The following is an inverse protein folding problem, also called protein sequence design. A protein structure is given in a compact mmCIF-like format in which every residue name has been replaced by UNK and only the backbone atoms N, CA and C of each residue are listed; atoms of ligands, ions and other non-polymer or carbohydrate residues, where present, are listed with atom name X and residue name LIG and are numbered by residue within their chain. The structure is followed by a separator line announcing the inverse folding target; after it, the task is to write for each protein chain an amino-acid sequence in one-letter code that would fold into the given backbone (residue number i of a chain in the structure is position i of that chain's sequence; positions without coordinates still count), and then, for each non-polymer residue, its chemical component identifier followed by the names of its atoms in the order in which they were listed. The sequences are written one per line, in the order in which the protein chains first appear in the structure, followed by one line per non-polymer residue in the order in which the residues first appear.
data_IF_510759734137
#
_entry.id   IF_510759734137
#
_cell.length_a   1.000
_cell.length_b   1.000
_cell.length_c   1.000
_cell.angle_alpha   90.00
_cell.angle_beta   90.00
_cell.angle_gamma   90.00
#
_symmetry.space_group_name_H-M   'P 1'
#
loop_
_entity.id
_entity.type
_entity.pdbx_description
1 polymer ?
#
# COMPACT_ATOMS: atom_id res chain seq x y z
N UNK A 1 -12.89 -16.50 25.48
CA UNK A 1 -12.63 -16.14 25.10
C UNK A 1 -12.77 -17.20 24.48
N UNK A 2 -13.44 -17.31 23.71
CA UNK A 2 -13.60 -17.80 23.02
C UNK A 2 -14.56 -17.60 22.32
N UNK A 3 -15.06 -18.03 21.69
CA UNK A 3 -16.12 -18.27 20.23
C UNK A 3 -16.50 -16.78 19.88
N UNK A 4 -16.86 -16.04 20.69
CA UNK A 4 -17.71 -15.59 20.22
C UNK A 4 -16.35 -14.12 19.98
N UNK A 5 -15.41 -14.44 20.67
CA UNK A 5 -14.67 -14.11 20.96
C UNK A 5 -13.33 -14.60 19.52
N UNK A 6 -13.77 -15.39 19.09
CA UNK A 6 -13.67 -15.99 17.72
C UNK A 6 -13.54 -15.30 16.47
N UNK A 7 -14.45 -14.28 16.64
CA UNK A 7 -14.57 -13.38 15.42
C UNK A 7 -13.76 -12.34 15.64
N UNK A 8 -13.53 -11.69 16.69
CA UNK A 8 -13.01 -11.09 17.15
C UNK A 8 -11.33 -11.39 17.53
N UNK A 9 -10.82 -12.80 17.56
CA UNK A 9 -9.44 -13.22 17.56
C UNK A 9 -9.05 -13.34 15.98
N UNK A 10 -9.90 -14.28 15.46
CA UNK A 10 -9.86 -14.15 14.04
C UNK A 10 -9.50 -12.53 13.76
N UNK A 11 -10.22 -11.38 14.02
CA UNK A 11 -10.24 -9.81 13.47
C UNK A 11 -8.77 -9.65 13.49
N UNK A 12 -8.64 -9.78 15.13
CA UNK A 12 -6.95 -9.35 15.35
C UNK A 12 -5.45 -10.36 14.74
N UNK A 13 -5.79 -11.50 14.40
CA UNK A 13 -5.12 -12.25 13.64
C UNK A 13 -4.84 -11.67 12.06
N UNK A 14 -6.13 -11.86 11.95
CA UNK A 14 -6.01 -11.38 9.88
C UNK A 14 -5.57 -9.39 9.96
N UNK A 15 -6.17 -8.79 11.06
CA UNK A 15 -5.88 -7.34 10.69
C UNK A 15 -4.10 -7.80 10.76
N UNK A 16 -3.47 -8.08 11.92
CA UNK A 16 -1.99 -8.87 11.92
C UNK A 16 -1.29 -8.98 10.21
N UNK A 17 -2.15 -9.96 9.91
CA UNK A 17 -1.59 -10.43 8.24
C UNK A 17 -1.70 -9.10 7.65
N UNK A 18 -3.16 -8.30 7.32
CA UNK A 18 -3.16 -7.41 6.79
C UNK A 18 -2.02 -6.60 6.83
N UNK A 19 -1.81 -5.86 8.39
CA UNK A 19 -0.75 -5.01 8.79
C UNK A 19 0.44 -5.62 7.94
N UNK A 20 0.75 -6.57 8.16
CA UNK A 20 2.24 -7.22 7.92
C UNK A 20 2.23 -7.02 6.50
N UNK A 21 1.16 -7.53 4.94
CA UNK A 21 1.03 -7.26 4.23
C UNK A 21 1.85 -6.04 3.68
N UNK A 22 0.89 -4.76 4.05
CA UNK A 22 1.03 -3.74 3.63
C UNK A 22 2.63 -3.12 4.00
N UNK A 23 2.86 -3.15 5.16
CA UNK A 23 4.33 -2.53 5.59
C UNK A 23 5.29 -3.47 5.29
N UNK A 24 5.09 -4.49 4.99
CA UNK A 24 6.25 -5.45 3.79
C UNK A 24 5.95 -4.77 2.25
N UNK A 25 4.93 -4.27 2.11
CA UNK A 25 4.93 -3.71 0.96
C UNK A 25 6.08 -2.21 0.47
N UNK A 26 5.65 -1.51 1.34
CA UNK A 26 6.45 -0.27 1.78
C UNK A 26 7.25 0.19 2.24
N UNK A 27 8.17 -1.21 3.02
CA UNK A 27 9.21 -1.14 3.51
C UNK A 27 10.73 -1.80 2.50
N UNK A 28 10.41 -0.83 1.49
CA UNK A 28 11.29 -0.91 0.56
C UNK A 28 11.71 0.42 0.19
N UNK A 29 12.88 0.71 0.01
CA UNK A 29 13.17 2.42 -0.62
C UNK A 29 12.68 2.48 -2.08
N UNK A 30 12.90 1.57 -3.38
CA UNK A 30 12.50 1.83 -4.45
C UNK A 30 11.04 2.22 -4.42
N UNK A 31 10.05 1.13 -3.69
CA UNK A 31 8.71 1.90 -3.18
C UNK A 31 8.49 2.97 -2.72
N UNK A 32 9.07 3.20 -1.69
CA UNK A 32 8.82 4.52 -1.15
C UNK A 32 8.90 5.81 -2.30
N UNK A 33 10.27 5.64 -3.30
CA UNK A 33 10.58 6.89 -3.99
C UNK A 33 9.30 6.73 -5.00
N UNK A 34 8.68 5.64 -5.31
CA UNK A 34 7.66 5.93 -6.41
C UNK A 34 6.09 6.10 -5.77
N UNK A 35 5.88 5.85 -4.37
CA UNK A 35 4.61 6.35 -3.75
C UNK A 35 5.26 7.86 -3.31
N UNK A 36 6.67 8.18 -3.62
CA UNK A 36 6.51 9.58 -3.61
C UNK A 36 6.14 10.38 -4.80
N UNK A 37 6.71 9.75 -5.60
CA UNK A 37 6.53 10.21 -7.12
C UNK A 37 5.37 10.37 -7.40
N UNK A 38 4.30 9.01 -6.88
CA UNK A 38 2.97 9.10 -7.42
C UNK A 38 1.33 10.59 -6.46
N UNK A 39 2.66 10.55 -5.14
CA UNK A 39 1.89 11.48 -4.50
C UNK A 39 2.43 13.32 -4.96
N UNK A 40 3.20 13.31 -5.84
CA UNK A 40 3.96 15.09 -5.92
C UNK A 40 3.01 15.03 -7.58
N UNK A 41 2.91 13.51 -8.34
CA UNK A 41 2.36 14.07 -9.74
C UNK A 41 0.79 13.42 -9.83
N UNK A 42 0.42 12.59 -9.03
CA UNK A 42 -0.96 12.23 -9.26
C UNK A 42 -1.05 10.94 -10.30
N UNK A 43 -1.60 10.80 -11.05
CA UNK A 43 -2.13 9.61 -11.63
C UNK A 43 -0.80 9.47 -12.40
N UNK A 44 -0.30 7.92 -12.84
CA UNK A 44 1.07 8.23 -13.98
C UNK A 44 0.68 7.11 -14.38
N UNK A 45 1.21 6.75 -15.91
CA UNK A 45 1.72 5.63 -16.57
C UNK A 45 3.24 5.38 -16.45
N UNK A 46 3.03 3.80 -16.39
CA UNK A 46 4.38 3.06 -16.43
C UNK A 46 5.36 3.89 -17.56
N UNK A 47 5.42 4.03 -18.15
CA UNK A 47 6.08 5.00 -19.35
C UNK A 47 6.54 6.13 -18.80
N UNK A 48 5.94 7.53 -18.03
CA UNK A 48 6.05 8.05 -17.23
C UNK A 48 6.90 7.85 -16.10
N UNK A 49 6.67 6.75 -15.13
CA UNK A 49 7.18 6.53 -13.68
C UNK A 49 8.49 6.00 -14.68
N UNK A 50 8.44 5.24 -14.83
CA UNK A 50 9.97 4.61 -15.32
C UNK A 50 11.19 5.33 -15.50
N UNK A 51 11.00 6.47 -16.35
CA UNK A 51 12.36 7.29 -16.51
C UNK A 51 12.46 8.21 -14.87
N UNK A 52 11.63 8.63 -14.80
CA UNK A 52 11.83 8.55 -13.20
C UNK A 52 12.56 8.07 -12.04
N UNK A 53 12.30 6.81 -12.21
CA UNK A 53 12.69 5.66 -11.01
C UNK A 53 14.19 5.35 -11.52
N UNK A 54 14.36 5.85 -13.18
CA UNK A 54 15.56 5.32 -13.81
C UNK A 54 15.97 3.37 -13.97
N UNK A 55 14.24 2.72 -13.52
CA UNK A 55 14.55 1.43 -14.29
C UNK A 55 13.80 1.15 -14.87
N UNK A 56 13.67 -0.41 -15.47
CA UNK A 56 13.01 -0.69 -16.87
C UNK A 56 11.40 -1.32 -16.25
N UNK A 57 10.79 -1.32 -17.41
CA UNK A 57 9.53 -1.39 -17.18
C UNK A 57 9.14 -2.17 -16.78
N UNK A 58 9.63 -3.81 -16.58
CA UNK A 58 9.64 -4.86 -16.35
C UNK A 58 9.93 -4.75 -14.34
N UNK A 59 10.94 -4.22 -14.07
CA UNK A 59 11.53 -4.25 -12.87
C UNK A 59 10.16 -2.98 -11.70
N UNK A 60 9.81 -1.89 -12.61
CA UNK A 60 8.79 -0.96 -12.33
C UNK A 60 7.58 -1.74 -12.13
N UNK A 61 7.04 -2.63 -13.15
CA UNK A 61 6.19 -3.39 -12.87
C UNK A 61 5.92 -4.32 -11.58
N UNK A 62 7.28 -5.29 -11.40
CA UNK A 62 7.05 -6.21 -10.33
C UNK A 62 6.79 -4.96 -8.89
N UNK A 63 7.39 -3.69 -8.84
CA UNK A 63 6.90 -3.06 -8.06
C UNK A 63 6.05 -2.46 -7.60
N UNK A 64 5.59 -2.38 -8.67
CA UNK A 64 4.19 -1.51 -8.68
C UNK A 64 2.58 -2.94 -8.58
N UNK A 65 3.49 -4.20 -9.05
CA UNK A 65 2.30 -5.28 -8.71
C UNK A 65 2.25 -5.36 -7.17
N UNK A 66 3.93 -5.40 -6.56
CA UNK A 66 3.25 -5.13 -5.16
C UNK A 66 2.86 -4.35 -4.35
N UNK A 67 2.81 -2.98 -4.55
CA UNK A 67 1.69 -1.78 -3.88
C UNK A 67 0.66 -2.28 -4.23
N UNK A 68 0.00 -2.61 -5.59
CA UNK A 68 -1.10 -3.07 -5.80
C UNK A 68 -2.12 -4.35 -5.22
N UNK A 69 -1.13 -5.17 -5.07
CA UNK A 69 -1.55 -6.46 -4.21
C UNK A 69 -1.78 -5.75 -2.34
N UNK A 70 -1.09 -5.42 -1.79
CA UNK A 70 -1.31 -4.34 -0.61
C UNK A 70 -2.22 -3.06 -0.54
N UNK A 71 -2.89 -2.90 -1.78
CA UNK A 71 -3.75 -1.68 -1.90
C UNK A 71 -3.27 -0.56 -1.58
N UNK A 72 -1.88 -0.23 -1.69
CA UNK A 72 -1.29 0.52 -0.99
C UNK A 72 -1.54 2.12 -2.56
N UNK A 73 -1.70 1.02 -3.99
CA UNK A 73 -1.90 1.91 -5.02
C UNK A 73 -3.11 1.77 -5.82
N UNK A 74 -3.68 2.51 -6.48
CA UNK A 74 -4.51 2.26 -7.52
C UNK A 74 -4.33 1.68 -8.64
N UNK A 75 -4.64 1.33 -9.95
CA UNK A 75 -4.89 0.88 -10.85
C UNK A 75 -6.23 1.39 -11.78
N UNK A 76 -5.76 2.83 -12.90
CA UNK A 76 -7.59 3.02 -13.59
C UNK A 76 -6.57 2.60 -15.32
N UNK A 77 -7.47 1.79 -16.14
CA UNK A 77 -7.08 1.78 -17.37
C UNK A 77 -7.76 2.33 -17.92
N UNK A 78 -7.25 3.10 -19.15
CA UNK A 78 -7.68 4.18 -19.68
C UNK A 78 -7.63 3.62 -21.60
N UNK A 79 -8.04 2.99 -22.10
CA UNK A 79 -7.45 2.22 -23.28
C UNK A 79 -6.83 1.24 -23.11
N UNK A 80 -5.64 1.45 -23.87
CA UNK A 80 -4.66 0.25 -24.04
C UNK A 80 -3.92 1.02 -23.09
N UNK A 81 -3.74 2.01 -22.14
CA UNK A 81 -2.95 2.73 -20.96
C UNK A 81 -3.26 2.57 -19.64
N UNK A 82 -2.63 1.76 -18.71
CA UNK A 82 -2.90 2.01 -17.24
C UNK A 82 -1.91 3.34 -16.57
N UNK A 83 -2.62 3.45 -15.59
CA UNK A 83 -2.32 4.44 -14.86
C UNK A 83 -2.52 4.46 -13.39
N UNK A 84 -1.76 4.65 -12.36
CA UNK A 84 -1.23 4.30 -10.87
C UNK A 84 -1.01 5.69 -10.47
N UNK A 85 -1.97 5.36 -9.27
CA UNK A 85 -1.98 6.73 -8.62
C UNK A 85 -2.08 5.94 -6.70
N UNK A 86 -1.82 7.06 -5.75
CA UNK A 86 -1.61 6.45 -4.45
C UNK A 86 -3.05 6.38 -4.22
N UNK A 87 -3.03 5.17 -2.98
CA UNK A 87 -4.46 5.14 -2.65
C UNK A 87 -4.33 5.92 -1.24
N UNK A 88 -5.10 7.21 -1.17
CA UNK A 88 -4.63 8.08 -0.48
C UNK A 88 -5.41 7.62 1.22
N UNK A 89 -6.41 7.27 1.01
CA UNK A 89 -6.87 6.43 1.76
C UNK A 89 -6.86 5.31 2.85
N UNK A 90 -6.24 4.48 2.15
CA UNK A 90 -5.28 3.45 2.48
C UNK A 90 -4.45 3.57 3.23
N UNK A 91 -3.66 4.38 2.74
CA UNK A 91 -2.62 5.22 3.78
C UNK A 91 -2.59 5.70 5.02
N UNK A 92 -4.01 6.74 5.06
CA UNK A 92 -4.14 7.96 5.76
C UNK A 92 -5.15 6.31 6.73
N UNK A 93 -5.33 5.19 6.35
CA UNK A 93 -5.83 4.81 7.05
C UNK A 93 -4.62 3.64 8.22
N UNK A 94 -3.60 3.25 6.74
CA UNK A 94 -2.36 2.52 7.67
C UNK A 94 -1.66 3.41 8.70
N UNK A 95 -1.54 4.43 8.55
CA UNK A 95 -0.83 5.73 9.52
C UNK A 95 -1.62 6.55 10.06
N UNK A 96 -2.66 5.55 10.41
CA UNK A 96 -3.47 6.06 11.53
C UNK A 96 -3.35 5.68 13.04
N UNK A 97 -4.05 6.26 13.80
CA UNK A 97 -4.27 6.26 15.30
C UNK A 97 -4.73 4.91 15.90
N UNK A 98 -5.91 4.06 14.68
CA UNK A 98 -6.35 3.48 14.86
C UNK A 98 -5.21 2.45 14.89
N UNK A 99 -4.38 2.33 14.24
CA UNK A 99 -3.62 1.18 14.00
C UNK A 99 -2.30 1.59 15.48
N UNK A 100 -2.26 2.97 16.01
CA UNK A 100 -1.57 3.03 16.59
C UNK A 100 -1.96 2.57 18.39
N UNK A 101 -3.09 2.63 18.13
CA UNK A 101 -3.93 2.07 19.68
C UNK A 101 -3.54 0.47 19.39
N UNK A 102 -2.99 -0.03 18.54
CA UNK A 102 -2.38 -1.64 18.91
C UNK A 102 -1.69 -1.61 19.60
N UNK A 103 -0.79 -0.81 19.84
CA UNK A 103 0.50 -0.81 20.08
C UNK A 103 0.88 0.05 21.41
N UNK A 104 -0.38 0.57 21.80
CA UNK A 104 -0.30 1.28 23.23
C UNK A 104 -1.17 1.37 24.04
N UNK A 105 -0.73 1.00 25.38
CA UNK A 105 -1.64 0.66 26.15
C UNK A 105 -2.71 1.67 26.84
N UNK A 106 -2.73 3.18 26.46
CA UNK A 106 -3.66 4.20 26.61
C UNK A 106 -4.13 4.17 25.20
N UNK A 107 -4.98 3.96 24.39
CA UNK A 107 -5.33 4.00 23.50
C UNK A 107 -5.46 6.23 23.14
N UNK A 108 -4.69 5.99 21.71
CA UNK A 108 -4.83 6.99 21.56
C UNK A 108 -6.09 8.39 21.25
#
# INVERSE_FOLDING_TARGET
MKSEMTNQHQSTDQLFEHYEGKFKAIADKKRLQIMNILTQNGSMCVCDLAPLMEMSQSKLSYHLKILLDANIIKKETKGTWSFYELNQAELNHLLSSELCCLFKPTCC
#
